data_IF_768506693729
#
_entry.id   IF_768506693729
#
_cell.length_a   1.000
_cell.length_b   1.000
_cell.length_c   1.000
_cell.angle_alpha   90.00
_cell.angle_beta   90.00
_cell.angle_gamma   90.00
#
_symmetry.space_group_name_H-M   'P 1'
#
loop_
_entity.id
_entity.type
_entity.pdbx_description
1 polymer ?
#
# COMPACT_ATOMS: atom_id res chain seq x y z
N UNK A 1 -32.44 22.45 -27.87
CA UNK A 1 -32.19 21.00 -27.03
C UNK A 1 -31.09 20.51 -26.72
N UNK A 2 -30.57 20.55 -25.65
CA UNK A 2 -29.17 20.47 -25.19
C UNK A 2 -29.75 18.80 -24.63
N UNK A 3 -28.76 17.77 -25.17
CA UNK A 3 -28.79 16.41 -25.19
C UNK A 3 -27.52 16.36 -24.06
N UNK A 4 -27.49 15.97 -22.86
CA UNK A 4 -26.63 16.50 -21.67
C UNK A 4 -25.23 15.48 -21.51
N UNK A 5 -24.38 15.85 -21.29
CA UNK A 5 -22.92 15.40 -21.34
C UNK A 5 -22.67 14.40 -20.46
N UNK A 6 -22.64 12.93 -21.27
CA UNK A 6 -22.58 11.67 -20.41
C UNK A 6 -20.91 11.94 -19.54
N UNK A 7 -21.39 12.34 -18.43
CA UNK A 7 -19.88 12.47 -17.72
C UNK A 7 -19.18 10.60 -17.68
N UNK A 8 -18.07 10.60 -18.63
CA UNK A 8 -17.16 9.94 -18.52
C UNK A 8 -16.61 9.56 -17.43
N UNK A 9 -17.25 8.20 -16.47
CA UNK A 9 -16.74 8.40 -15.30
C UNK A 9 -15.22 7.72 -15.47
N UNK A 10 -14.23 7.99 -14.67
CA UNK A 10 -12.57 7.37 -15.01
C UNK A 10 -13.09 6.07 -14.19
N UNK A 11 -12.34 5.31 -14.37
CA UNK A 11 -12.18 4.08 -13.81
C UNK A 11 -11.54 4.02 -11.83
N UNK A 12 -10.53 5.48 -12.31
CA UNK A 12 -9.81 5.51 -10.77
C UNK A 12 -11.04 6.28 -10.14
N UNK A 13 -12.41 6.51 -10.78
CA UNK A 13 -13.70 7.40 -9.82
C UNK A 13 -14.17 6.45 -9.34
N UNK A 14 -14.44 5.23 -10.46
CA UNK A 14 -14.76 3.83 -9.32
C UNK A 14 -14.79 3.48 -8.72
N UNK A 15 -13.05 2.94 -8.49
CA UNK A 15 -12.59 2.16 -7.72
C UNK A 15 -12.47 2.69 -6.01
N UNK A 16 -12.27 4.45 -6.10
CA UNK A 16 -12.34 5.09 -5.17
C UNK A 16 -13.31 5.96 -4.56
N UNK A 17 -14.94 5.65 -5.09
CA UNK A 17 -15.87 5.77 -4.63
C UNK A 17 -16.48 5.15 -3.21
N UNK A 18 -17.05 6.05 -2.82
CA UNK A 18 -17.37 5.18 -1.08
C UNK A 18 -18.72 5.17 -1.55
N UNK A 19 -19.14 3.34 -1.39
CA UNK A 19 -20.13 2.93 -2.03
C UNK A 19 -21.27 2.87 -0.51
N UNK A 20 -20.88 2.53 0.40
CA UNK A 20 -21.83 3.27 1.43
C UNK A 20 -21.39 3.29 2.69
N UNK A 21 -21.35 3.37 3.87
CA UNK A 21 -21.12 3.81 5.17
C UNK A 21 -19.83 3.28 6.03
N UNK A 22 -19.55 2.09 5.26
CA UNK A 22 -18.43 0.94 5.55
C UNK A 22 -17.33 1.39 4.18
N UNK A 23 -16.82 2.45 3.23
CA UNK A 23 -16.48 2.79 2.65
C UNK A 23 -16.54 2.20 1.43
N UNK A 24 -15.41 2.37 0.50
CA UNK A 24 -14.96 1.95 -0.76
C UNK A 24 -15.05 0.66 -0.85
N UNK A 25 -15.07 0.15 -2.06
CA UNK A 25 -14.78 -1.44 -2.12
C UNK A 25 -13.56 -2.03 -1.94
N UNK A 26 -12.83 -0.86 -1.75
CA UNK A 26 -11.16 -2.00 -0.89
C UNK A 26 -11.90 -2.01 0.44
N UNK A 27 -12.55 -0.87 1.22
CA UNK A 27 -12.63 -1.31 2.81
C UNK A 27 -13.82 -2.47 2.78
N UNK A 28 -14.32 -3.06 1.77
CA UNK A 28 -15.99 -3.81 1.79
C UNK A 28 -14.64 -5.26 1.63
N UNK A 29 -14.05 -5.19 0.78
CA UNK A 29 -13.03 -6.52 0.02
C UNK A 29 -12.05 -6.53 1.32
N UNK A 30 -11.85 -5.83 1.91
CA UNK A 30 -10.52 -5.80 3.10
C UNK A 30 -11.29 -6.46 4.36
N UNK A 31 -12.46 -6.10 4.89
CA UNK A 31 -13.48 -6.71 5.88
C UNK A 31 -13.96 -7.71 5.28
N UNK A 32 -14.38 -8.27 4.45
CA UNK A 32 -14.44 -9.72 4.19
C UNK A 32 -13.48 -10.38 3.95
N UNK A 33 -12.36 -10.45 4.17
CA UNK A 33 -10.68 -11.08 3.98
C UNK A 33 -11.13 -11.34 2.60
N UNK A 34 -11.31 -10.83 1.23
CA UNK A 34 -11.40 -11.34 0.02
C UNK A 34 -9.82 -10.86 -0.73
N UNK A 35 -9.07 -11.75 -0.50
CA UNK A 35 -7.41 -11.59 -0.81
C UNK A 35 -7.29 -11.30 -2.20
N UNK A 36 -7.82 -11.70 -2.87
CA UNK A 36 -7.59 -11.71 -4.32
C UNK A 36 -8.05 -10.22 -5.44
N UNK A 37 -8.93 -9.71 -4.26
CA UNK A 37 -9.80 -8.72 -5.20
C UNK A 37 -9.34 -7.24 -4.30
N UNK A 38 -8.70 -7.37 -2.73
CA UNK A 38 -8.02 -6.53 -2.19
C UNK A 38 -6.50 -6.44 -3.15
N UNK A 39 -6.01 -7.12 -3.81
CA UNK A 39 -4.77 -7.41 -4.35
C UNK A 39 -5.31 -6.44 -6.04
N UNK A 40 -6.17 -6.81 -5.86
CA UNK A 40 -6.95 -6.81 -7.28
C UNK A 40 -6.74 -4.84 -7.68
N UNK A 41 -7.73 -4.66 -6.58
CA UNK A 41 -7.54 -3.18 -5.91
C UNK A 41 -6.81 -2.33 -6.23
N UNK A 42 -6.08 -3.22 -5.11
CA UNK A 42 -4.00 -2.01 -4.70
C UNK A 42 -3.67 -1.79 -6.21
N UNK A 43 -3.72 -3.07 -7.02
CA UNK A 43 -3.15 -2.99 -8.20
C UNK A 43 -3.73 -2.24 -9.58
N UNK A 44 -4.88 -1.76 -9.29
CA UNK A 44 -5.48 -0.98 -9.79
C UNK A 44 -5.16 0.47 -9.24
N UNK A 45 -4.57 0.90 -7.98
CA UNK A 45 -4.88 2.12 -8.01
C UNK A 45 -5.77 2.68 -6.71
N UNK A 46 -6.14 1.69 -6.05
CA UNK A 46 -6.84 1.81 -5.28
C UNK A 46 -6.64 2.53 -3.94
N UNK A 47 -6.78 4.00 -3.37
CA UNK A 47 -6.67 4.25 -2.49
C UNK A 47 -6.95 4.16 -1.50
N UNK A 48 -5.63 3.31 -0.63
CA UNK A 48 -5.90 3.40 0.94
C UNK A 48 -5.93 4.22 2.45
N UNK A 49 -5.78 5.74 1.74
CA UNK A 49 -6.07 6.40 2.58
C UNK A 49 -6.87 6.98 2.77
N UNK A 50 -8.31 6.12 2.47
CA UNK A 50 -9.81 7.11 2.14
C UNK A 50 -10.17 6.68 3.59
N UNK A 51 -10.61 7.14 4.23
CA UNK A 51 -11.47 6.71 5.42
C UNK A 51 -13.42 6.16 5.30
N UNK A 52 -13.46 5.33 6.20
CA UNK A 52 -14.77 5.32 6.21
C UNK A 52 -15.89 5.64 7.53
N UNK A 53 -16.74 5.87 7.33
CA UNK A 53 -17.78 6.70 7.68
C UNK A 53 -17.38 6.63 9.56
N UNK A 54 -16.73 5.68 10.15
CA UNK A 54 -16.08 5.44 11.74
C UNK A 54 -14.87 5.84 11.66
N UNK A 55 -13.92 6.65 10.38
CA UNK A 55 -12.56 7.39 10.47
C UNK A 55 -11.53 5.74 10.22
N UNK A 56 -12.08 4.72 9.59
CA UNK A 56 -11.13 3.76 9.62
C UNK A 56 -10.52 3.55 8.45
N UNK A 57 -9.39 3.53 7.66
CA UNK A 57 -8.59 3.02 6.46
C UNK A 57 -8.91 1.49 6.43
N UNK A 58 -9.02 1.15 5.34
CA UNK A 58 -9.57 -0.52 4.36
C UNK A 58 -8.20 -0.83 5.43
N UNK A 59 -7.16 -0.67 5.65
CA UNK A 59 -6.01 -1.28 6.40
C UNK A 59 -6.46 -1.44 7.77
N UNK A 60 -7.52 -0.57 8.83
CA UNK A 60 -7.53 -1.02 10.12
C UNK A 60 -8.50 -2.18 10.12
N UNK A 61 -9.48 -2.71 8.61
CA UNK A 61 -10.32 -3.52 8.88
C UNK A 61 -9.57 -4.75 8.47
N UNK A 62 -8.02 -5.10 8.35
CA UNK A 62 -8.15 -6.30 8.05
C UNK A 62 -7.38 -7.02 9.13
N UNK A 63 -8.03 -8.33 9.32
CA UNK A 63 -8.18 -9.23 10.29
C UNK A 63 -7.23 -10.53 10.77
N UNK A 64 -6.58 -10.44 9.19
CA UNK A 64 -5.89 -12.10 8.55
C UNK A 64 -4.47 -11.32 8.60
N UNK A 65 -3.32 -12.15 8.99
CA UNK A 65 -2.27 -11.79 8.81
C UNK A 65 -2.31 -12.11 7.12
N UNK A 66 -2.94 -13.00 6.71
CA UNK A 66 -2.71 -13.21 5.01
C UNK A 66 -3.19 -11.47 4.46
N UNK A 67 -4.29 -11.55 4.82
CA UNK A 67 -4.59 -9.73 4.64
C UNK A 67 -3.69 -8.69 4.34
N UNK A 68 -3.35 -8.76 5.74
CA UNK A 68 -2.25 -7.56 5.97
C UNK A 68 -0.72 -7.70 5.45
N UNK A 69 -0.17 -9.02 5.16
CA UNK A 69 0.89 -8.91 4.13
C UNK A 69 0.05 -8.77 2.82
N UNK A 70 -0.78 -8.28 2.09
CA UNK A 70 -1.08 -8.03 0.79
C UNK A 70 -0.75 -6.72 0.75
N UNK A 71 -1.06 -5.72 1.64
CA UNK A 71 -0.96 -4.60 2.18
C UNK A 71 0.80 -3.78 2.61
N UNK A 72 1.55 -4.92 2.87
CA UNK A 72 3.11 -4.47 2.88
C UNK A 72 3.85 -5.17 1.18
N UNK A 73 2.83 -6.09 0.57
CA UNK A 73 3.51 -6.66 -0.42
C UNK A 73 3.02 -5.06 -1.54
N UNK A 74 2.26 -4.67 -1.54
CA UNK A 74 1.70 -3.66 -2.27
C UNK A 74 2.82 -2.39 -1.56
N UNK A 75 3.21 -1.80 -0.58
CA UNK A 75 4.48 -1.02 -0.14
C UNK A 75 5.68 -1.14 -0.59
N UNK A 76 6.34 -2.60 -0.60
CA UNK A 76 7.01 -3.14 -1.06
C UNK A 76 7.10 -2.48 -2.97
N UNK A 77 5.99 -3.51 -3.45
CA UNK A 77 5.78 -2.95 -4.64
C UNK A 77 6.15 -1.18 -5.12
N UNK A 78 5.58 -0.41 -4.64
CA UNK A 78 5.49 0.94 -4.87
C UNK A 78 7.03 1.54 -4.50
N UNK A 79 7.58 0.87 -3.28
CA UNK A 79 8.98 1.34 -3.06
C UNK A 79 10.06 0.71 -4.02
N UNK A 80 10.11 -0.30 -4.80
CA UNK A 80 10.67 -0.64 -5.69
C UNK A 80 10.37 -0.32 -7.36
N UNK A 81 9.12 0.92 -7.39
CA UNK A 81 8.55 1.76 -8.16
C UNK A 81 8.85 2.61 -8.40
N UNK A 82 9.43 3.13 -7.17
CA UNK A 82 9.63 4.56 -6.64
C UNK A 82 7.98 5.80 -6.97
N UNK A 83 6.89 4.92 -6.30
CA UNK A 83 5.53 5.61 -6.67
C UNK A 83 5.10 6.60 -5.38
N UNK A 84 5.99 7.00 -5.06
CA UNK A 84 5.96 7.95 -3.74
C UNK A 84 4.70 8.54 -3.11
N UNK A 85 3.95 9.08 -3.75
CA UNK A 85 2.65 9.29 -2.86
C UNK A 85 2.10 8.02 -2.60
N UNK A 86 1.67 6.41 -3.24
CA UNK A 86 1.55 5.44 -2.48
C UNK A 86 2.24 4.73 -1.50
N UNK A 87 3.36 5.56 -1.43
CA UNK A 87 4.30 4.63 -0.43
C UNK A 87 3.75 5.98 1.04
N UNK A 88 3.52 6.86 0.55
CA UNK A 88 2.85 7.66 1.95
C UNK A 88 1.54 7.24 2.25
N UNK A 89 0.63 7.14 1.51
CA UNK A 89 -0.94 6.40 1.26
C UNK A 89 -0.95 5.50 2.48
N UNK A 90 0.23 4.09 2.03
CA UNK A 90 -0.09 2.71 2.54
C UNK A 90 0.85 3.18 3.78
N UNK A 91 1.58 4.07 4.72
CA UNK A 91 2.12 4.22 5.66
C UNK A 91 1.23 5.34 6.57
N UNK A 92 0.53 5.78 5.99
CA UNK A 92 -0.80 6.51 6.61
C UNK A 92 -1.59 5.91 6.98
N UNK A 93 -2.19 4.94 6.34
CA UNK A 93 -3.49 3.87 6.38
C UNK A 93 -2.44 3.14 7.38
N UNK A 94 -1.42 3.01 8.00
CA UNK A 94 -1.13 2.37 8.99
C UNK A 94 0.04 0.58 9.10
N UNK A 95 0.36 0.91 7.40
CA UNK A 95 0.89 -0.59 6.76
C UNK A 95 2.88 0.03 7.80
N UNK A 96 3.34 -0.58 8.95
CA UNK A 96 4.52 -0.53 9.43
C UNK A 96 5.16 -0.46 8.12
N UNK A 97 5.99 0.36 8.13
CA UNK A 97 7.37 0.91 7.25
C UNK A 97 8.71 -0.42 7.49
N UNK A 98 8.51 -0.96 8.10
CA UNK A 98 9.61 -2.04 8.39
C UNK A 98 8.67 -3.51 8.73
N UNK A 99 7.46 -3.47 8.27
CA UNK A 99 7.44 -4.73 7.61
C UNK A 99 7.90 -5.69 6.59
N UNK A 100 8.56 -6.71 6.73
CA UNK A 100 9.26 -7.83 6.09
C UNK A 100 8.11 -8.54 4.83
N UNK A 101 8.87 -8.92 3.66
CA UNK A 101 8.19 -9.80 3.28
C UNK A 101 7.54 -10.92 3.19
N UNK A 102 8.69 -11.78 3.40
CA UNK A 102 8.07 -13.02 4.05
C UNK A 102 8.98 -13.86 4.95
N UNK A 103 9.05 -14.59 5.24
CA UNK A 103 10.03 -15.24 6.21
C UNK A 103 11.27 -15.47 5.90
N UNK A 104 11.23 -15.83 4.70
CA UNK A 104 12.81 -16.67 4.26
C UNK A 104 13.18 -15.58 3.73
N UNK A 105 12.55 -14.11 3.19
CA UNK A 105 13.51 -13.02 2.76
C UNK A 105 13.66 -12.40 3.65
N UNK A 106 13.08 -11.95 4.08
CA UNK A 106 12.47 -10.83 5.03
C UNK A 106 13.14 -9.28 5.05
N UNK A 107 12.79 -9.27 3.97
CA UNK A 107 13.16 -7.78 3.09
C UNK A 107 11.89 -6.92 3.56
N UNK A 108 12.45 -5.35 3.80
CA UNK A 108 11.70 -4.51 4.34
C UNK A 108 11.15 -3.61 2.41
N UNK A 109 10.60 -2.66 3.00
CA UNK A 109 10.53 -2.06 1.71
C UNK A 109 11.88 -0.99 1.38
N UNK A 110 12.72 -0.64 2.37
CA UNK A 110 13.81 0.16 1.94
C UNK A 110 14.84 -0.17 1.86
N UNK A 111 14.91 -1.98 1.67
CA UNK A 111 15.66 -3.25 1.17
C UNK A 111 15.46 -3.45 -0.68
N UNK A 112 13.92 -3.32 -0.89
CA UNK A 112 13.31 -3.14 -2.27
C UNK A 112 14.33 -1.88 -2.58
N UNK A 113 13.74 -0.68 -2.00
CA UNK A 113 14.07 0.89 -2.83
C UNK A 113 15.33 0.75 -3.30
N UNK A 114 16.31 0.48 -2.08
CA UNK A 114 18.03 0.39 -2.59
C UNK A 114 18.53 -0.45 -3.85
N UNK A 115 17.75 -1.86 -3.39
CA UNK A 115 17.86 -3.22 -4.43
C UNK A 115 17.64 -2.63 -5.83
N UNK A 116 16.56 -2.00 -5.96
CA UNK A 116 15.78 -1.44 -7.64
C UNK A 116 16.39 -0.08 -7.45
N UNK A 117 17.47 0.85 -6.94
CA UNK A 117 18.52 1.46 -7.36
C UNK A 117 17.28 3.18 -7.35
N UNK A 118 16.40 2.93 -6.63
CA UNK A 118 15.39 4.38 -5.86
C UNK A 118 15.55 5.33 -5.00
N UNK A 119 16.39 5.97 -5.27
CA UNK A 119 16.93 7.23 -4.44
C UNK A 119 15.49 7.90 -3.52
N UNK A 120 14.94 8.15 -4.47
CA UNK A 120 13.94 9.09 -4.01
C UNK A 120 12.81 8.17 -3.28
N UNK A 121 12.48 7.26 -3.28
CA UNK A 121 12.06 5.94 -2.49
C UNK A 121 12.80 5.84 -1.35
N UNK A 122 14.00 5.46 -1.02
CA UNK A 122 14.64 5.62 -0.07
C UNK A 122 14.60 6.88 0.42
N UNK A 123 14.54 7.85 0.18
CA UNK A 123 14.57 9.16 0.83
C UNK A 123 12.97 9.17 1.44
N UNK A 124 11.80 9.40 0.61
CA UNK A 124 10.66 8.78 1.08
C UNK A 124 10.33 7.78 2.43
N UNK A 125 11.05 6.45 2.08
CA UNK A 125 10.38 5.90 3.54
C UNK A 125 11.45 6.18 4.51
N UNK A 126 12.55 6.51 4.39
CA UNK A 126 13.65 7.11 5.92
C UNK A 126 12.74 8.25 6.33
N UNK A 127 12.15 9.15 5.18
CA UNK A 127 11.53 10.55 5.92
C UNK A 127 10.03 10.03 6.73
N UNK A 128 9.68 8.74 5.81
CA UNK A 128 8.61 8.07 7.18
C UNK A 128 8.55 6.86 8.14
N UNK A 129 10.31 7.10 8.49
CA UNK A 129 10.43 6.67 10.12
C UNK A 129 11.16 5.19 9.35
N UNK A 130 11.68 5.13 8.24
CA UNK A 130 12.22 3.48 7.65
C UNK A 130 13.22 3.79 8.84
N UNK A 131 13.74 2.39 9.00
CA UNK A 131 15.08 1.97 9.61
C UNK A 131 15.75 1.31 9.07
N UNK A 132 17.04 2.18 8.90
CA UNK A 132 17.97 1.79 7.69
C UNK A 132 19.18 0.12 8.46
N UNK A 133 18.28 -0.10 9.88
CA UNK A 133 18.87 -1.04 10.39
C UNK A 133 18.92 -2.47 10.42
N UNK A 134 17.41 -2.84 9.89
CA UNK A 134 16.87 -3.82 9.75
C UNK A 134 17.45 -4.43 8.68
N UNK A 135 17.81 -6.20 9.79
CA UNK A 135 18.83 -7.16 8.65
C UNK A 135 17.55 -7.91 8.22
N UNK A 136 17.59 -8.32 6.95
CA UNK A 136 16.88 -9.35 5.95
C UNK A 136 17.24 -10.72 6.97
N UNK A 137 16.62 -11.41 6.04
CA UNK A 137 17.20 -13.51 6.16
C UNK A 137 18.59 -13.91 5.85
N UNK A 138 19.08 -12.74 4.90
CA UNK A 138 20.57 -12.87 4.65
C UNK A 138 21.40 -12.24 5.47
N UNK A 139 21.08 -11.61 6.20
CA UNK A 139 22.01 -10.49 7.54
C UNK A 139 22.23 -9.46 6.73
N UNK A 140 22.01 -8.90 6.08
CA UNK A 140 22.40 -7.83 5.07
C UNK A 140 20.89 -6.66 5.61
N UNK A 141 21.88 -5.18 5.89
CA UNK A 141 21.38 -4.16 6.03
C UNK A 141 20.63 -3.28 4.93
N UNK A 142 19.35 -2.16 4.65
CA UNK A 142 19.11 -1.82 3.25
C UNK A 142 20.30 -1.22 3.01
N UNK A 143 20.91 -0.35 3.64
CA UNK A 143 22.25 0.65 3.06
C UNK A 143 23.33 0.10 2.98
N UNK A 144 23.66 -1.64 3.44
CA UNK A 144 24.56 -2.11 3.28
C UNK A 144 25.65 -2.03 2.36
N UNK A 145 25.37 -1.90 1.80
CA UNK A 145 26.62 -1.32 0.37
C UNK A 145 26.77 -0.03 -0.32
N UNK A 146 25.63 0.90 0.31
CA UNK A 146 25.34 2.29 -0.06
C UNK A 146 27.33 3.10 0.24
#
# INVERSE_FOLDING_TARGET
SAISNGTSISTNQVINEICNPSGTLLHLATKLDHVDIVRTLLSSGANVDIENSHGESPFDLAQSEAMAAVYVDELLKCSAKSELDRIGQLINAGVDVNSQDSPESMNTALHWAVCFGKPEAVQCLLDHGASPNVVNGHGVTPLHKL
#
